data_IF_428424428386
#
_entry.id   IF_428424428386
#
_cell.length_a   1.000
_cell.length_b   1.000
_cell.length_c   1.000
_cell.angle_alpha   90.00
_cell.angle_beta   90.00
_cell.angle_gamma   90.00
#
_symmetry.space_group_name_H-M   'P 1'
#
loop_
_entity.id
_entity.type
_entity.pdbx_description
1 polymer ?
#
# COMPACT_ATOMS: atom_id res chain seq x y z
N UNK A 1 -33.02 74.69 -35.44
CA UNK A 1 -31.79 73.98 -35.01
C UNK A 1 -32.64 73.12 -33.99
N UNK A 2 -31.94 71.82 -34.83
CA UNK A 2 -32.35 70.79 -34.27
C UNK A 2 -30.84 69.84 -33.33
N UNK A 3 -31.15 69.17 -32.31
CA UNK A 3 -30.44 68.69 -31.27
C UNK A 3 -29.65 67.59 -31.77
N UNK A 4 -28.64 67.22 -31.49
CA UNK A 4 -28.06 65.59 -31.70
C UNK A 4 -28.45 64.58 -30.80
N UNK A 5 -29.18 63.88 -31.08
CA UNK A 5 -29.04 62.83 -29.77
C UNK A 5 -28.35 61.48 -30.26
N UNK A 6 -27.71 61.46 -28.95
CA UNK A 6 -26.45 60.44 -28.58
C UNK A 6 -27.58 59.15 -28.31
N UNK A 7 -26.85 57.70 -29.71
CA UNK A 7 -27.31 56.42 -28.95
C UNK A 7 -25.86 55.82 -28.08
N UNK A 8 -26.75 55.46 -27.37
CA UNK A 8 -25.94 54.88 -25.96
C UNK A 8 -25.85 53.27 -26.67
N UNK A 9 -24.43 52.81 -27.47
CA UNK A 9 -24.30 51.21 -27.41
C UNK A 9 -24.21 50.60 -26.13
N UNK A 10 -25.32 49.70 -25.39
CA UNK A 10 -24.48 48.76 -24.53
C UNK A 10 -24.52 48.05 -25.07
N UNK A 11 -22.74 47.52 -24.93
CA UNK A 11 -22.12 46.35 -24.49
C UNK A 11 -22.41 45.58 -24.12
N UNK A 12 -22.83 44.47 -23.79
CA UNK A 12 -23.13 43.16 -23.01
C UNK A 12 -22.23 42.07 -23.81
N UNK A 13 -21.41 42.28 -22.03
CA UNK A 13 -20.33 41.14 -22.45
C UNK A 13 -21.05 39.67 -21.91
N UNK A 14 -21.12 38.87 -23.11
CA UNK A 14 -21.34 37.32 -22.36
C UNK A 14 -20.36 36.63 -21.62
N UNK A 15 -19.90 36.32 -20.65
CA UNK A 15 -19.06 35.82 -19.86
C UNK A 15 -19.62 34.17 -19.97
N UNK A 16 -18.91 33.51 -21.21
CA UNK A 16 -18.95 32.15 -21.02
C UNK A 16 -17.86 31.62 -19.85
N UNK A 17 -18.85 30.95 -18.52
CA UNK A 17 -17.76 30.10 -17.82
C UNK A 17 -17.99 29.04 -18.38
N UNK A 18 -16.71 28.65 -18.75
CA UNK A 18 -16.77 27.05 -18.99
C UNK A 18 -15.61 26.37 -17.54
N UNK A 19 -16.76 25.56 -17.42
CA UNK A 19 -17.13 24.59 -16.62
C UNK A 19 -16.23 23.55 -16.81
N UNK A 20 -14.96 23.71 -15.95
CA UNK A 20 -13.82 22.75 -16.02
C UNK A 20 -14.19 21.55 -14.85
N UNK A 21 -14.58 20.20 -15.59
CA UNK A 21 -15.16 19.14 -15.18
C UNK A 21 -13.61 18.62 -15.49
N UNK A 22 -13.29 18.22 -13.65
CA UNK A 22 -12.15 17.76 -13.29
C UNK A 22 -12.50 16.32 -13.31
N UNK A 23 -11.80 15.63 -13.96
CA UNK A 23 -11.62 14.05 -13.54
C UNK A 23 -11.98 13.51 -11.91
N UNK A 24 -13.10 13.42 -11.19
CA UNK A 24 -12.83 12.48 -9.90
C UNK A 24 -11.90 11.72 -10.36
N UNK A 25 -10.59 11.66 -9.59
CA UNK A 25 -9.64 10.74 -9.52
C UNK A 25 -10.35 9.72 -8.88
N UNK A 26 -10.83 8.80 -8.87
CA UNK A 26 -10.84 7.45 -8.15
C UNK A 26 -10.17 6.81 -7.15
N UNK A 27 -10.47 7.36 -5.75
CA UNK A 27 -8.86 7.21 -4.80
C UNK A 27 -8.90 5.36 -3.97
N UNK A 28 -8.38 5.14 -4.66
CA UNK A 28 -7.92 3.64 -3.73
C UNK A 28 -8.35 3.63 -2.36
N UNK A 29 -9.46 3.33 -1.53
CA UNK A 29 -9.63 3.09 -0.10
C UNK A 29 -8.52 1.77 0.15
N UNK A 30 -7.77 2.49 0.83
CA UNK A 30 -6.60 2.03 1.23
C UNK A 30 -6.38 1.70 3.27
N UNK A 31 -6.79 0.86 3.64
CA UNK A 31 -6.68 0.92 4.82
C UNK A 31 -5.77 0.04 5.66
N UNK A 32 -4.63 0.50 6.84
CA UNK A 32 -3.39 -0.18 7.33
C UNK A 32 -3.91 -0.11 9.00
N UNK A 33 -3.43 -0.97 9.70
CA UNK A 33 -3.78 -1.32 11.13
C UNK A 33 -2.55 -2.02 11.32
N UNK A 34 -2.09 -1.71 12.77
CA UNK A 34 -0.90 -2.32 13.06
C UNK A 34 -1.67 -3.44 14.38
N UNK A 35 -0.59 -4.42 14.46
CA UNK A 35 -0.81 -5.36 15.91
C UNK A 35 0.18 -5.51 16.29
N UNK A 36 0.57 -6.32 17.68
CA UNK A 36 1.63 -6.31 17.80
C UNK A 36 2.14 -8.04 18.95
N UNK A 37 2.53 -8.51 18.73
CA UNK A 37 3.26 -9.88 19.56
C UNK A 37 4.11 -9.59 21.02
N UNK A 38 4.68 -9.89 21.83
CA UNK A 38 5.14 -9.59 22.75
C UNK A 38 6.19 -11.14 22.45
N UNK A 39 7.42 -10.69 22.82
CA UNK A 39 8.96 -11.22 22.81
C UNK A 39 9.21 -10.78 24.38
N UNK A 40 9.90 -11.63 24.88
CA UNK A 40 11.09 -11.52 26.18
C UNK A 40 12.62 -12.31 26.00
N UNK A 41 13.30 -11.27 26.43
CA UNK A 41 15.34 -11.60 26.33
C UNK A 41 16.22 -11.03 26.70
N UNK A 42 16.62 -11.37 27.08
CA UNK A 42 18.09 -10.57 28.10
C UNK A 42 19.55 -10.51 27.07
N UNK A 43 19.27 -11.18 26.46
CA UNK A 43 20.48 -11.16 25.10
C UNK A 43 20.06 -11.22 23.83
N UNK A 44 20.72 -11.08 22.47
CA UNK A 44 20.31 -11.17 21.11
C UNK A 44 20.05 -12.46 20.85
N UNK A 45 20.53 -13.56 21.27
CA UNK A 45 19.86 -14.88 21.35
C UNK A 45 18.86 -15.21 21.55
N UNK A 46 18.45 -14.63 22.58
CA UNK A 46 17.02 -15.25 23.12
C UNK A 46 16.02 -14.19 22.82
N UNK A 47 16.19 -12.86 22.22
CA UNK A 47 15.47 -12.47 21.37
C UNK A 47 15.65 -12.93 19.71
N UNK A 48 16.29 -13.34 19.21
CA UNK A 48 16.18 -14.21 17.97
C UNK A 48 15.04 -15.22 17.93
N UNK A 49 15.52 -16.28 19.23
CA UNK A 49 14.98 -17.57 19.46
C UNK A 49 13.06 -17.14 20.45
N UNK A 50 13.10 -15.82 20.50
CA UNK A 50 11.50 -15.44 20.82
C UNK A 50 10.81 -15.13 19.17
N UNK A 51 12.18 -14.37 18.52
CA UNK A 51 11.00 -14.17 17.19
C UNK A 51 11.28 -15.58 16.33
N UNK A 52 11.77 -16.14 16.56
CA UNK A 52 11.51 -17.37 15.59
C UNK A 52 10.26 -18.16 16.19
N UNK A 53 10.53 -18.28 17.12
CA UNK A 53 9.06 -19.31 17.66
C UNK A 53 7.92 -18.79 18.22
N UNK A 54 7.78 -17.72 18.18
CA UNK A 54 6.64 -16.46 18.82
C UNK A 54 5.91 -15.58 17.65
N UNK A 55 6.74 -15.46 16.27
CA UNK A 55 6.59 -14.82 15.48
C UNK A 55 5.43 -15.36 14.42
N UNK A 56 4.47 -14.76 13.96
CA UNK A 56 3.80 -15.01 12.74
C UNK A 56 4.25 -15.83 11.63
N UNK A 57 3.11 -16.88 11.24
CA UNK A 57 3.25 -17.64 10.15
C UNK A 57 2.88 -16.84 8.94
N UNK A 58 3.52 -17.02 7.96
CA UNK A 58 3.17 -16.36 6.50
C UNK A 58 1.60 -17.46 6.21
N UNK A 59 1.41 -16.68 5.03
CA UNK A 59 0.17 -17.76 4.46
C UNK A 59 0.51 -18.30 3.41
N UNK A 60 0.15 -19.76 3.84
CA UNK A 60 1.06 -21.35 2.93
C UNK A 60 2.52 -21.48 3.68
N UNK A 61 2.98 -20.95 4.44
CA UNK A 61 3.89 -21.55 5.32
C UNK A 61 3.66 -22.05 6.95
N UNK A 62 4.53 -23.04 7.24
CA UNK A 62 4.72 -22.97 8.46
C UNK A 62 5.64 -22.90 8.99
N UNK A 63 6.83 -21.99 8.25
CA UNK A 63 7.51 -21.08 8.84
C UNK A 63 7.58 -19.84 9.87
N UNK A 64 7.88 -19.64 11.17
CA UNK A 64 7.80 -18.23 11.81
C UNK A 64 8.58 -17.41 11.25
N UNK A 65 7.78 -16.42 11.17
CA UNK A 65 8.47 -14.80 10.27
C UNK A 65 8.71 -13.87 11.76
N UNK A 66 10.26 -12.78 12.00
CA UNK A 66 9.93 -11.65 12.29
C UNK A 66 9.07 -10.73 12.76
N UNK A 67 7.93 -10.70 12.02
CA UNK A 67 6.90 -10.13 11.71
C UNK A 67 6.01 -10.65 10.22
N UNK A 68 4.42 -10.25 9.77
CA UNK A 68 3.87 -10.37 8.87
C UNK A 68 2.98 -9.39 8.14
N UNK A 69 2.67 -9.35 7.37
CA UNK A 69 1.29 -8.34 6.94
C UNK A 69 0.53 -9.17 6.05
N UNK A 70 -0.75 -8.95 6.66
CA UNK A 70 -1.85 -9.18 6.17
C UNK A 70 -2.53 -8.79 5.00
N UNK A 71 -2.69 -8.95 4.02
CA UNK A 71 -2.91 -8.33 2.96
C UNK A 71 -4.98 -8.82 2.55
N UNK A 72 -5.67 -8.02 2.44
CA UNK A 72 -6.93 -8.73 1.67
C UNK A 72 -7.23 -7.16 0.62
N UNK A 73 -7.89 -7.64 -0.44
CA UNK A 73 -8.07 -7.01 -1.52
C UNK A 73 -9.93 -7.49 -1.59
N UNK A 74 -10.47 -6.19 -1.91
CA UNK A 74 -11.95 -5.90 -2.03
C UNK A 74 -12.47 -5.30 -3.38
N UNK A 75 -13.67 -5.02 -3.13
CA UNK A 75 -13.60 -4.28 -4.24
C UNK A 75 -15.01 -3.75 -5.03
N UNK A 76 -15.92 -3.16 -5.55
CA UNK A 76 -16.89 -2.92 -6.60
C UNK A 76 -17.04 -3.04 -8.05
N UNK A 77 -17.38 -3.04 -8.65
CA UNK A 77 -17.95 -2.57 -10.34
C UNK A 77 -19.27 -2.41 -10.61
N UNK A 78 -19.86 -1.40 -10.98
CA UNK A 78 -20.79 -1.20 -11.76
C UNK A 78 -21.03 -1.09 -13.43
N UNK A 79 -21.73 -1.34 -13.93
CA UNK A 79 -22.04 -1.53 -15.19
C UNK A 79 -23.01 -1.08 -15.90
N UNK A 80 -23.22 -0.26 -17.24
CA UNK A 80 -24.16 0.37 -17.87
C UNK A 80 -23.91 -0.21 -19.51
N UNK A 81 -25.60 -0.13 -20.14
CA UNK A 81 -25.76 -0.67 -21.35
C UNK A 81 -25.86 0.58 -22.24
N UNK A 82 -24.37 1.01 -23.18
CA UNK A 82 -24.30 1.87 -23.98
C UNK A 82 -23.99 1.29 -25.21
N UNK A 83 -24.72 2.00 -26.10
CA UNK A 83 -24.50 1.52 -28.11
C UNK A 83 -24.82 0.21 -28.09
N UNK A 84 -26.03 -0.82 -26.87
CA UNK A 84 -26.32 -2.10 -27.44
C UNK A 84 -24.67 -2.67 -26.55
N UNK A 85 -24.16 -2.53 -25.81
CA UNK A 85 -22.27 -2.83 -25.63
C UNK A 85 -22.84 -2.61 -24.00
N UNK A 86 -21.75 -3.39 -23.13
CA UNK A 86 -21.81 -3.16 -22.02
C UNK A 86 -20.46 -2.45 -21.44
N UNK A 87 -20.25 -1.88 -20.58
CA UNK A 87 -19.12 -0.96 -20.17
C UNK A 87 -18.50 -0.76 -18.47
N UNK A 88 -18.07 -1.25 -17.87
CA UNK A 88 -17.91 -0.69 -16.58
C UNK A 88 -18.10 1.22 -16.66
N UNK A 89 -18.98 1.34 -15.74
CA UNK A 89 -18.83 2.90 -15.35
C UNK A 89 -18.26 3.10 -14.26
N UNK A 90 -18.21 2.58 -13.14
CA UNK A 90 -17.58 2.89 -11.89
C UNK A 90 -16.71 1.61 -11.62
N UNK A 91 -15.53 1.60 -10.84
CA UNK A 91 -14.76 0.17 -10.25
C UNK A 91 -14.20 0.85 -9.13
N UNK A 92 -14.14 0.58 -7.89
CA UNK A 92 -13.34 0.62 -6.78
C UNK A 92 -12.78 -0.80 -6.34
N UNK A 93 -11.46 -0.31 -6.10
CA UNK A 93 -10.55 -1.29 -5.13
C UNK A 93 -10.51 -1.25 -3.97
N UNK A 94 -10.59 -2.07 -2.89
CA UNK A 94 -10.37 -1.57 -1.59
C UNK A 94 -9.06 -2.71 -1.31
N UNK A 95 -7.95 -2.21 -0.20
CA UNK A 95 -7.19 -3.09 0.06
C UNK A 95 -7.12 -2.80 1.62
N UNK A 96 -7.09 -3.86 2.16
CA UNK A 96 -7.15 -3.67 3.64
C UNK A 96 -5.56 -4.47 3.92
N UNK A 97 -4.50 -3.84 4.92
CA UNK A 97 -3.91 -4.47 4.97
C UNK A 97 -3.46 -4.02 7.15
N UNK A 98 -3.02 -5.54 7.69
CA UNK A 98 -2.73 -5.64 8.87
C UNK A 98 -1.35 -5.89 9.37
N UNK A 99 -0.50 -5.23 9.65
CA UNK A 99 1.19 -5.18 9.99
C UNK A 99 1.22 -5.56 11.28
N UNK A 100 1.82 -6.63 11.55
CA UNK A 100 2.27 -7.54 13.01
C UNK A 100 3.46 -7.20 13.01
N UNK A 101 4.05 -7.03 14.13
CA UNK A 101 5.57 -6.17 14.53
C UNK A 101 5.67 -7.20 15.76
N UNK A 102 6.27 -7.64 16.20
CA UNK A 102 7.15 -7.81 17.06
C UNK A 102 7.63 -6.54 18.27
N UNK A 103 7.13 -6.90 19.86
CA UNK A 103 7.12 -6.01 20.94
C UNK A 103 7.86 -6.84 22.12
N UNK A 104 9.47 -5.55 22.37
CA UNK A 104 9.97 -6.44 23.55
C UNK A 104 9.56 -5.99 24.92
N UNK A 105 9.17 -6.89 25.88
CA UNK A 105 7.80 -6.47 26.75
C UNK A 105 8.98 -6.33 28.09
N UNK A 106 9.82 -6.95 27.72
CA UNK A 106 10.87 -6.57 29.16
C UNK A 106 12.11 -6.49 28.63
N UNK A 107 11.88 -4.82 28.13
CA UNK A 107 13.18 -4.10 27.27
C UNK A 107 13.87 -3.43 29.08
N UNK A 108 13.49 -3.18 29.88
CA UNK A 108 14.00 -2.80 31.49
C UNK A 108 14.83 -2.99 31.63
N UNK A 109 16.16 -2.39 31.90
CA UNK A 109 17.44 -3.01 32.69
C UNK A 109 18.21 -3.52 31.05
N UNK A 110 17.52 -3.52 29.99
CA UNK A 110 18.56 -3.70 28.50
C UNK A 110 19.44 -2.65 28.91
N UNK A 111 20.82 -4.09 28.64
CA UNK A 111 22.50 -2.64 28.06
C UNK A 111 21.99 -2.36 26.51
N UNK A 112 22.33 -0.69 26.74
CA UNK A 112 22.88 0.26 25.46
C UNK A 112 22.83 -0.40 23.93
N UNK A 113 24.05 -1.31 24.15
CA UNK A 113 24.01 -2.28 23.03
C UNK A 113 22.73 -3.06 22.64
N UNK A 114 22.40 -3.83 23.59
CA UNK A 114 21.46 -4.60 22.96
C UNK A 114 19.54 -3.91 22.82
N UNK A 115 20.13 -2.80 23.17
CA UNK A 115 18.61 -2.03 22.68
C UNK A 115 18.83 -1.42 21.44
N UNK A 116 19.90 -0.73 21.24
CA UNK A 116 20.80 -0.27 20.03
C UNK A 116 20.40 -1.72 18.97
N UNK A 117 21.18 -2.77 18.82
CA UNK A 117 20.42 -3.98 18.01
C UNK A 117 19.25 -4.44 17.89
N UNK A 118 18.57 -4.57 18.87
CA UNK A 118 16.91 -4.44 19.05
C UNK A 118 16.42 -3.19 18.41
N UNK A 119 16.58 -2.69 18.31
CA UNK A 119 15.78 -0.69 17.97
C UNK A 119 16.41 -0.59 16.19
N UNK A 120 17.57 -1.24 15.53
CA UNK A 120 18.13 -1.57 14.77
C UNK A 120 17.33 -2.33 14.07
N UNK A 121 16.74 -3.76 14.67
CA UNK A 121 15.83 -4.98 13.97
C UNK A 121 14.95 -4.40 13.75
N UNK A 122 14.22 -3.91 14.98
CA UNK A 122 12.92 -3.68 14.79
C UNK A 122 11.75 -2.66 13.47
N UNK A 123 13.05 -1.91 13.80
CA UNK A 123 13.01 -1.04 12.83
C UNK A 123 12.50 -1.38 11.37
N UNK A 124 13.42 -2.02 11.05
CA UNK A 124 13.78 -2.91 10.03
C UNK A 124 12.91 -4.01 9.42
N UNK A 125 12.17 -4.58 10.18
CA UNK A 125 11.38 -5.55 10.24
C UNK A 125 10.19 -4.37 9.99
N UNK A 126 9.99 -3.32 10.75
CA UNK A 126 8.65 -2.41 10.57
C UNK A 126 8.58 -1.98 8.76
N UNK A 127 9.99 -1.17 8.63
CA UNK A 127 10.16 -1.17 6.80
C UNK A 127 9.94 -2.02 6.05
N UNK A 128 9.82 -3.55 6.10
CA UNK A 128 9.60 -4.66 5.58
C UNK A 128 8.29 -4.78 5.21
N UNK A 129 7.62 -5.15 6.84
CA UNK A 129 6.14 -5.08 6.49
C UNK A 129 5.34 -3.75 6.14
N UNK A 130 5.59 -2.94 6.15
CA UNK A 130 5.42 -1.52 5.73
C UNK A 130 5.50 -1.89 3.98
N UNK A 131 6.70 -1.93 3.63
CA UNK A 131 6.56 -2.17 2.14
C UNK A 131 5.81 -2.94 1.27
N UNK A 132 5.27 -4.10 1.78
CA UNK A 132 3.96 -5.12 1.75
C UNK A 132 3.34 -4.56 1.35
N UNK A 133 2.91 -3.64 2.20
CA UNK A 133 1.74 -2.85 2.71
C UNK A 133 1.92 -1.76 0.89
N UNK A 134 2.69 -1.05 0.62
CA UNK A 134 2.56 -0.76 -0.24
C UNK A 134 2.78 -1.18 -1.86
N UNK A 135 3.55 -2.04 -1.84
CA UNK A 135 3.00 -2.74 -3.18
C UNK A 135 1.40 -3.66 -3.16
N UNK A 136 1.06 -3.94 -2.22
CA UNK A 136 -0.70 -3.83 -2.33
C UNK A 136 -1.60 -2.61 -2.38
N UNK A 137 -1.11 -2.07 -2.28
CA UNK A 137 -1.44 -0.48 -2.28
C UNK A 137 -1.19 0.13 -4.04
N UNK A 138 -0.21 -0.46 -4.25
CA UNK A 138 0.03 0.04 -5.44
C UNK A 138 0.05 -0.73 -6.78
N UNK A 139 -0.72 -2.31 -6.20
CA UNK A 139 -1.11 -3.19 -7.07
C UNK A 139 -2.83 -2.89 -7.04
N UNK A 140 -3.35 -2.64 -5.81
CA UNK A 140 -4.70 -2.22 -6.02
C UNK A 140 -5.36 -0.97 -6.78
N UNK A 141 -4.31 0.17 -7.16
CA UNK A 141 -4.51 1.01 -7.89
C UNK A 141 -4.51 0.82 -9.34
N UNK A 142 -3.46 -0.16 -9.33
CA UNK A 142 -3.30 -0.61 -10.91
C UNK A 142 -4.39 -1.88 -11.60
N UNK A 143 -4.90 -2.38 -10.59
CA UNK A 143 -5.86 -2.96 -10.61
C UNK A 143 -7.14 -2.14 -11.02
N UNK A 144 -7.62 -1.39 -10.06
CA UNK A 144 -9.08 -0.16 -10.60
C UNK A 144 -8.23 0.65 -11.72
N UNK A 145 -7.44 1.12 -12.06
CA UNK A 145 -7.17 1.62 -13.42
C UNK A 145 -7.46 0.60 -14.74
N UNK A 146 -7.02 -0.80 -14.63
CA UNK A 146 -7.29 -1.51 -15.55
C UNK A 146 -8.79 -2.24 -15.99
N UNK A 147 -9.18 -2.32 -14.62
CA UNK A 147 -10.52 -2.89 -14.86
C UNK A 147 -12.04 -1.51 -15.17
N UNK A 148 -11.50 -0.35 -15.11
CA UNK A 148 -12.07 0.90 -15.63
C UNK A 148 -11.60 1.06 -17.49
N UNK A 149 -10.29 0.59 -17.70
CA UNK A 149 -10.40 0.73 -18.99
C UNK A 149 -10.67 -0.46 -19.93
N UNK A 150 -11.15 -1.93 -19.67
CA UNK A 150 -11.64 -2.28 -20.65
C UNK A 150 -12.50 -2.30 -21.53
N UNK A 151 -12.20 -3.00 -22.34
CA UNK A 151 -13.24 -2.58 -23.67
C UNK A 151 -14.60 -3.06 -23.60
N UNK A 152 -15.30 -2.47 -23.97
CA UNK A 152 -17.03 -3.10 -23.98
C UNK A 152 -17.38 -4.30 -24.30
N UNK A 153 -18.25 -4.93 -23.68
CA UNK A 153 -18.40 -6.25 -24.50
C UNK A 153 -19.84 -6.28 -24.73
N UNK A 154 -20.45 -7.59 -25.23
CA UNK A 154 -21.78 -7.79 -25.96
C UNK A 154 -22.75 -7.68 -24.91
N UNK A 155 -22.30 -8.18 -23.77
CA UNK A 155 -23.67 -8.38 -22.67
C UNK A 155 -22.86 -8.18 -21.20
N UNK A 156 -23.70 -7.47 -20.09
CA UNK A 156 -22.81 -6.95 -19.13
C UNK A 156 -22.75 -8.27 -18.25
N UNK A 157 -22.91 -9.79 -18.39
CA UNK A 157 -22.38 -11.08 -18.11
C UNK A 157 -21.26 -11.12 -18.44
N UNK A 158 -20.76 -10.91 -19.60
CA UNK A 158 -19.54 -11.38 -19.82
C UNK A 158 -18.76 -9.85 -19.59
N UNK A 159 -18.62 -8.75 -19.78
CA UNK A 159 -18.30 -8.04 -18.93
C UNK A 159 -17.80 -8.21 -17.68
N UNK A 160 -18.89 -9.04 -16.70
CA UNK A 160 -18.37 -9.39 -15.18
C UNK A 160 -17.37 -9.89 -15.13
N UNK A 161 -17.76 -11.10 -15.99
CA UNK A 161 -16.52 -12.10 -16.40
C UNK A 161 -15.23 -11.37 -16.66
N UNK A 162 -14.79 -10.51 -17.46
CA UNK A 162 -13.88 -9.85 -18.15
C UNK A 162 -12.88 -8.98 -16.40
N UNK A 163 -13.74 -8.61 -15.80
CA UNK A 163 -13.53 -8.09 -14.25
C UNK A 163 -12.85 -8.98 -13.54
N UNK A 164 -13.68 -10.05 -13.57
CA UNK A 164 -13.51 -11.03 -12.87
C UNK A 164 -11.95 -11.83 -12.84
N UNK A 165 -11.74 -11.92 -13.90
CA UNK A 165 -10.13 -12.21 -14.91
C UNK A 165 -9.59 -11.30 -14.72
N UNK A 166 -9.64 -10.52 -15.00
CA UNK A 166 -8.85 -9.03 -15.14
C UNK A 166 -8.25 -9.07 -13.09
N UNK A 167 -9.25 -9.13 -12.42
CA UNK A 167 -9.22 -9.07 -10.67
C UNK A 167 -7.84 -10.26 -10.48
N UNK A 168 -8.35 -11.54 -10.86
CA UNK A 168 -7.44 -12.33 -10.00
C UNK A 168 -6.13 -12.09 -10.71
N UNK A 169 -5.45 -11.84 -12.35
CA UNK A 169 -4.69 -11.26 -12.84
C UNK A 169 -3.53 -10.87 -11.82
N UNK A 170 -4.69 -9.78 -11.44
CA UNK A 170 -3.69 -8.57 -10.67
C UNK A 170 -3.59 -9.22 -9.42
N UNK A 171 -4.07 -10.10 -8.52
CA UNK A 171 -3.95 -10.61 -7.44
C UNK A 171 -2.37 -11.77 -7.74
N UNK A 172 -2.30 -12.10 -8.67
CA UNK A 172 -1.46 -12.89 -8.78
C UNK A 172 -0.37 -12.27 -9.17
N UNK A 173 -0.36 -11.16 -9.67
CA UNK A 173 0.89 -10.34 -9.98
C UNK A 173 1.00 -9.44 -8.93
N UNK A 174 0.34 -9.43 -8.44
CA UNK A 174 0.55 -8.86 -6.25
C UNK A 174 1.32 -9.79 -5.85
N UNK A 175 1.02 -11.14 -5.72
CA UNK A 175 1.48 -12.28 -4.79
C UNK A 175 3.14 -12.37 -5.49
N UNK A 176 3.34 -12.49 -6.83
CA UNK A 176 4.39 -12.33 -7.51
C UNK A 176 5.62 -10.97 -7.33
N UNK A 177 4.77 -10.33 -7.09
CA UNK A 177 5.59 -9.01 -6.36
C UNK A 177 6.29 -9.21 -5.20
N UNK A 178 5.54 -9.58 -4.07
CA UNK A 178 5.69 -9.68 -2.63
C UNK A 178 6.69 -11.27 -2.78
N UNK A 179 6.73 -11.81 -3.08
CA UNK A 179 7.63 -12.79 -3.02
C UNK A 179 8.95 -12.54 -4.00
N UNK A 180 8.57 -11.52 -4.71
CA UNK A 180 10.06 -11.11 -5.90
C UNK A 180 10.78 -10.33 -4.05
N UNK A 181 9.94 -9.35 -3.79
CA UNK A 181 10.77 -8.56 -3.15
C UNK A 181 11.39 -9.04 -1.78
N UNK A 182 10.69 -10.27 -0.93
CA UNK A 182 11.17 -11.40 0.32
C UNK A 182 12.38 -11.54 -0.45
N UNK A 183 12.49 -12.49 -1.52
CA UNK A 183 13.54 -12.99 -1.93
C UNK A 183 14.67 -11.78 -1.97
N UNK A 184 14.48 -10.49 -2.80
CA UNK A 184 15.63 -9.65 -2.61
C UNK A 184 16.05 -8.94 -1.49
N UNK A 185 15.12 -9.03 -0.17
CA UNK A 185 14.92 -8.33 1.08
C UNK A 185 16.00 -9.77 1.46
N UNK A 186 15.95 -10.83 1.73
CA UNK A 186 16.75 -11.86 1.68
C UNK A 186 18.18 -11.82 1.95
N UNK A 187 18.33 -11.67 0.56
CA UNK A 187 19.87 -11.79 -0.18
C UNK A 187 20.50 -10.48 0.50
N UNK A 188 19.69 -9.62 0.41
CA UNK A 188 20.27 -8.04 1.12
C UNK A 188 20.48 -7.85 3.08
N UNK A 189 19.71 -8.55 3.66
CA UNK A 189 19.05 -8.36 4.86
C UNK A 189 20.68 -8.45 5.94
N UNK A 190 22.08 -9.28 5.87
CA UNK A 190 22.79 -9.01 6.87
C UNK A 190 23.53 -7.93 6.32
N UNK A 191 24.03 -7.58 5.33
CA UNK A 191 24.51 -6.09 4.67
C UNK A 191 23.79 -5.67 4.84
N UNK A 192 22.41 -4.95 4.92
CA UNK A 192 21.54 -4.20 5.27
C UNK A 192 21.84 -4.11 6.72
N UNK A 193 21.77 -4.88 7.45
CA UNK A 193 21.79 -5.05 9.45
C UNK A 193 22.85 -4.07 9.47
N UNK A 194 24.14 -4.97 8.99
CA UNK A 194 25.49 -4.42 9.65
C UNK A 194 25.73 -2.60 9.00
N UNK A 195 25.20 -1.95 7.85
CA UNK A 195 25.65 -1.14 7.71
C UNK A 195 24.74 0.03 8.36
N UNK A 196 23.03 -0.48 9.11
CA UNK A 196 22.72 0.24 9.66
C UNK A 196 23.09 0.26 11.46
N UNK A 197 23.52 -0.73 11.77
CA UNK A 197 24.22 -0.52 12.82
C UNK A 197 25.35 0.21 12.92
N UNK A 198 25.94 0.18 12.03
CA UNK A 198 27.31 0.90 12.17
C UNK A 198 27.15 2.47 11.77
N UNK A 199 25.50 3.16 11.18
CA UNK A 199 25.33 3.90 10.92
C UNK A 199 24.67 4.57 12.68
N UNK A 200 24.23 4.19 12.92
CA UNK A 200 23.71 4.56 14.67
C UNK A 200 25.27 4.28 15.73
N UNK A 201 25.93 3.57 15.66
CA UNK A 201 27.33 3.49 16.50
C UNK A 201 28.10 5.15 15.98
N UNK A 202 28.30 5.26 14.92
CA UNK A 202 28.21 6.68 14.20
C UNK A 202 27.95 7.88 14.76
N UNK A 203 26.16 7.66 14.82
CA UNK A 203 25.61 8.81 15.48
C UNK A 203 25.40 8.98 16.27
N UNK A 204 25.52 7.95 17.71
CA UNK A 204 25.76 7.82 19.01
C UNK A 204 27.24 7.61 19.64
N UNK A 205 28.25 8.01 19.09
CA UNK A 205 29.57 8.41 19.11
C UNK A 205 30.45 9.77 19.12
N UNK A 206 29.55 10.43 17.94
CA UNK A 206 29.47 11.69 17.89
C UNK A 206 28.90 13.09 18.45
N UNK A 207 28.81 12.70 19.84
CA UNK A 207 28.35 13.44 20.76
C UNK A 207 29.47 13.72 21.65
N UNK A 208 30.62 14.06 21.64
CA UNK A 208 31.64 14.99 22.81
C UNK A 208 31.46 16.53 22.50
#
# INVERSE_FOLDING_TARGET
MPSPTRHMFLLAALCLTASICSPAVAAVVATKSYSYFDIKGKTADELDQQLSTRGPTASGSSARHPGATKIRFGGEATYIQDGGRCRVSHAKVTVHTQIILPRWSNRNGASKQLSMIWDTLSSDIKRHEERHAEIAREQAKKMEKRILALPPQRTCEAMQELVTVTSTRGIEEHDRLQARFDQVEAVNFQNRILRLLNNRIKSSGGVH
#
